data_IF_555032876004
#
_entry.id   IF_555032876004
#
_cell.length_a   1.000
_cell.length_b   1.000
_cell.length_c   1.000
_cell.angle_alpha   90.00
_cell.angle_beta   90.00
_cell.angle_gamma   90.00
#
_symmetry.space_group_name_H-M   'P 1'
#
loop_
_entity.id
_entity.type
_entity.pdbx_description
1 polymer ?
#
# COMPACT_ATOMS: atom_id res chain seq x y z
N UNK A 1 -10.11 -21.16 -21.86
CA UNK A 1 -10.36 -19.31 -21.99
C UNK A 1 -10.58 -19.36 -20.52
N UNK A 2 -10.34 -17.71 -20.26
CA UNK A 2 -10.44 -17.64 -18.94
C UNK A 2 -12.08 -17.54 -18.36
N UNK A 3 -13.05 -17.83 -19.57
CA UNK A 3 -14.53 -17.99 -19.13
C UNK A 3 -15.02 -19.25 -19.30
N UNK A 4 -14.30 -20.50 -20.20
CA UNK A 4 -14.74 -21.63 -20.56
C UNK A 4 -13.43 -22.44 -20.62
N UNK A 5 -13.36 -23.72 -19.51
CA UNK A 5 -12.80 -24.53 -18.94
C UNK A 5 -12.79 -25.74 -20.12
N UNK A 6 -12.34 -26.38 -20.85
CA UNK A 6 -12.87 -28.29 -20.82
C UNK A 6 -12.38 -29.02 -19.76
N UNK A 7 -13.56 -29.49 -19.51
CA UNK A 7 -13.44 -30.72 -18.26
C UNK A 7 -12.99 -31.58 -19.07
N UNK A 8 -11.69 -31.97 -18.37
CA UNK A 8 -11.04 -32.91 -18.66
C UNK A 8 -11.50 -34.59 -18.71
N UNK A 9 -12.57 -34.52 -18.24
CA UNK A 9 -13.10 -36.38 -18.06
C UNK A 9 -14.64 -36.29 -19.47
N UNK A 10 -15.05 -35.39 -19.70
CA UNK A 10 -16.36 -35.38 -20.53
C UNK A 10 -16.04 -34.63 -21.38
N UNK A 11 -14.85 -33.91 -22.41
CA UNK A 11 -14.60 -33.03 -22.72
C UNK A 11 -15.87 -31.70 -23.47
N UNK A 12 -16.59 -30.96 -22.21
CA UNK A 12 -17.56 -30.54 -22.20
C UNK A 12 -17.02 -28.87 -21.86
N UNK A 13 -17.82 -28.18 -22.57
CA UNK A 13 -17.06 -26.63 -22.15
C UNK A 13 -17.75 -26.43 -20.78
N UNK A 14 -17.21 -26.47 -19.43
CA UNK A 14 -18.42 -25.35 -18.85
C UNK A 14 -17.13 -24.55 -18.34
N UNK A 15 -18.66 -23.73 -17.58
CA UNK A 15 -18.23 -22.12 -17.17
C UNK A 15 -16.95 -22.43 -16.11
N UNK A 16 -15.95 -21.56 -15.63
CA UNK A 16 -14.91 -21.36 -15.07
C UNK A 16 -14.92 -20.75 -14.06
N UNK A 17 -16.04 -20.99 -13.32
CA UNK A 17 -16.77 -19.92 -11.99
C UNK A 17 -15.02 -19.79 -11.04
N UNK A 18 -13.93 -20.66 -11.20
CA UNK A 18 -13.55 -20.55 -10.17
C UNK A 18 -11.94 -19.34 -10.65
N UNK A 19 -11.92 -19.93 -11.89
CA UNK A 19 -11.12 -18.75 -12.58
C UNK A 19 -11.67 -17.28 -12.68
N UNK A 20 -12.80 -17.06 -12.83
CA UNK A 20 -13.37 -15.59 -12.53
C UNK A 20 -13.58 -15.48 -10.87
N UNK A 21 -13.68 -16.37 -10.11
CA UNK A 21 -13.45 -15.76 -8.86
C UNK A 21 -12.18 -15.18 -8.33
N UNK A 22 -11.33 -16.23 -8.47
CA UNK A 22 -9.45 -15.42 -8.53
C UNK A 22 -9.43 -14.86 -9.34
N UNK A 23 -10.07 -14.28 -10.15
CA UNK A 23 -9.83 -12.92 -11.34
C UNK A 23 -10.25 -11.46 -10.85
N UNK A 24 -11.48 -11.89 -10.17
CA UNK A 24 -12.46 -10.63 -9.36
C UNK A 24 -11.45 -10.96 -8.01
N UNK A 25 -10.97 -12.11 -7.17
CA UNK A 25 -10.34 -11.21 -5.87
C UNK A 25 -9.17 -10.38 -6.25
N UNK A 26 -8.48 -10.98 -7.16
CA UNK A 26 -7.46 -10.36 -7.88
C UNK A 26 -7.48 -8.81 -7.58
N UNK A 27 -8.25 -8.67 -8.58
CA UNK A 27 -8.99 -7.44 -9.17
C UNK A 27 -9.51 -6.05 -7.93
N UNK A 28 -10.14 -7.20 -7.07
CA UNK A 28 -10.55 -6.35 -5.51
C UNK A 28 -9.32 -6.10 -4.83
N UNK A 29 -8.24 -7.00 -4.45
CA UNK A 29 -7.18 -6.42 -3.88
C UNK A 29 -6.48 -5.56 -3.96
N UNK A 30 -5.91 -5.80 -5.82
CA UNK A 30 -5.14 -4.67 -6.24
C UNK A 30 -6.10 -3.05 -5.89
N UNK A 31 -7.32 -3.17 -6.18
CA UNK A 31 -7.91 -1.67 -6.57
C UNK A 31 -7.51 -1.30 -4.97
N UNK A 32 -7.85 -2.09 -3.64
CA UNK A 32 -8.07 -1.65 -2.52
C UNK A 32 -6.63 -1.45 -1.92
N UNK A 33 -5.40 -1.99 -2.19
CA UNK A 33 -4.14 -1.87 -2.11
C UNK A 33 -3.62 -0.50 -2.73
N UNK A 34 -4.15 -0.36 -3.97
CA UNK A 34 -4.10 1.26 -4.65
C UNK A 34 -4.94 2.50 -3.90
N UNK A 35 -5.76 1.93 -3.29
CA UNK A 35 -6.32 3.13 -2.33
C UNK A 35 -5.55 3.15 -1.78
N UNK A 36 -4.99 2.10 -0.26
CA UNK A 36 -4.63 2.56 0.46
C UNK A 36 -2.83 2.92 0.43
N UNK A 37 -2.26 2.36 -0.57
CA UNK A 37 -0.78 3.14 -1.10
C UNK A 37 -1.12 4.53 -1.51
N UNK A 38 -2.12 5.16 -2.01
CA UNK A 38 -2.37 6.51 -2.39
C UNK A 38 -2.65 7.32 -0.95
N UNK A 39 -3.24 6.63 0.05
CA UNK A 39 -3.98 6.90 1.20
C UNK A 39 -2.78 7.43 2.20
N UNK A 40 -1.76 6.78 1.99
CA UNK A 40 -0.45 7.14 2.69
C UNK A 40 0.63 7.37 2.06
N UNK A 41 0.32 7.14 0.54
CA UNK A 41 1.59 7.93 -0.05
C UNK A 41 1.64 9.15 -0.81
N UNK A 42 0.27 9.30 -1.04
CA UNK A 42 0.41 10.77 -0.66
C UNK A 42 0.24 11.92 0.13
N UNK A 43 0.29 11.80 1.46
CA UNK A 43 0.47 12.54 2.59
C UNK A 43 2.21 12.47 2.67
N UNK A 44 2.20 11.37 2.10
CA UNK A 44 3.59 11.38 2.87
C UNK A 44 4.70 12.23 1.55
N UNK A 45 4.09 12.04 -0.05
CA UNK A 45 4.22 12.83 -0.62
C UNK A 45 4.85 14.43 -0.48
N UNK A 46 3.56 14.29 -0.15
CA UNK A 46 2.95 15.86 0.39
C UNK A 46 4.37 16.95 0.99
N UNK A 47 4.11 16.41 2.40
CA UNK A 47 5.25 16.23 3.55
C UNK A 47 6.15 16.53 2.81
N UNK A 48 6.85 15.36 1.96
CA UNK A 48 8.44 15.53 1.33
C UNK A 48 8.42 16.72 0.62
N UNK A 49 7.48 16.99 -0.24
CA UNK A 49 7.32 18.19 -1.26
C UNK A 49 7.52 19.86 -0.17
N UNK A 50 6.93 19.77 0.79
CA UNK A 50 7.23 21.21 1.60
C UNK A 50 8.02 20.92 2.57
N UNK A 51 8.82 20.16 2.41
CA UNK A 51 10.30 20.47 3.36
C UNK A 51 11.17 21.12 2.50
N UNK A 52 12.56 21.76 3.34
CA UNK A 52 13.30 22.46 2.45
C UNK A 52 14.33 21.65 1.32
N UNK A 53 14.69 21.86 -0.09
CA UNK A 53 14.80 21.43 -0.85
C UNK A 53 16.39 20.36 -0.37
N UNK A 54 17.02 20.64 0.41
CA UNK A 54 18.17 19.72 0.92
C UNK A 54 17.53 18.81 2.25
N UNK A 55 16.57 18.89 2.38
CA UNK A 55 16.43 17.73 3.21
C UNK A 55 15.33 16.73 2.25
N UNK A 56 15.00 17.22 1.36
CA UNK A 56 14.29 16.50 0.23
C UNK A 56 14.43 15.12 0.13
N UNK A 57 15.72 14.59 -0.18
CA UNK A 57 16.38 13.98 -0.80
C UNK A 57 16.81 12.86 0.57
N UNK A 58 16.70 13.49 1.65
CA UNK A 58 17.27 12.60 2.71
C UNK A 58 15.77 11.75 3.20
N UNK A 59 14.48 12.38 3.24
CA UNK A 59 13.28 12.02 3.01
C UNK A 59 12.95 11.02 1.90
N UNK A 60 13.26 10.88 0.64
CA UNK A 60 13.45 9.96 -0.54
C UNK A 60 13.96 8.96 0.21
N UNK A 61 15.25 9.07 0.07
CA UNK A 61 16.09 7.98 0.64
C UNK A 61 15.44 7.03 1.92
N UNK A 62 15.04 7.57 2.68
CA UNK A 62 14.88 7.03 3.77
C UNK A 62 13.23 5.86 3.40
N UNK A 63 12.75 6.63 2.77
CA UNK A 63 11.33 5.77 1.84
C UNK A 63 11.84 4.77 0.99
N UNK A 64 12.80 4.97 0.53
CA UNK A 64 13.28 3.53 -0.66
C UNK A 64 14.24 2.72 -0.10
N UNK A 65 14.71 3.14 0.78
CA UNK A 65 15.41 2.11 2.08
C UNK A 65 15.56 0.74 1.71
N UNK A 66 13.57 0.47 2.16
CA UNK A 66 13.08 -1.13 2.15
C UNK A 66 13.60 -1.52 0.65
N UNK A 67 13.07 -0.97 -0.56
CA UNK A 67 13.47 -1.40 -1.35
C UNK A 67 14.97 -1.80 -1.77
N UNK A 68 15.76 -1.64 -1.30
CA UNK A 68 17.47 -2.01 -1.48
C UNK A 68 17.50 -3.31 -0.54
N UNK A 69 16.41 -3.59 0.04
CA UNK A 69 16.54 -4.77 0.71
C UNK A 69 15.96 -6.35 0.23
N UNK A 70 16.10 -7.26 0.65
CA UNK A 70 15.56 -8.39 -0.54
C UNK A 70 14.12 -8.63 -0.04
N UNK A 71 13.31 -8.77 -1.44
CA UNK A 71 12.01 -9.28 -0.90
C UNK A 71 11.76 -10.38 0.21
N UNK A 72 12.43 -11.10 -0.35
CA UNK A 72 12.14 -12.37 1.00
C UNK A 72 12.57 -12.14 2.28
N UNK A 73 13.59 -11.46 2.64
CA UNK A 73 13.60 -11.42 3.95
C UNK A 73 12.92 -9.92 4.57
N UNK A 74 11.85 -9.36 3.74
CA UNK A 74 10.90 -7.94 3.94
C UNK A 74 9.86 -9.29 4.38
N UNK A 75 9.37 -10.05 2.96
CA UNK A 75 8.50 -11.27 3.43
C UNK A 75 8.35 -12.14 5.07
N UNK A 76 9.54 -12.59 5.13
CA UNK A 76 9.55 -12.85 6.79
C UNK A 76 9.43 -11.99 7.27
N UNK A 77 10.13 -10.41 7.43
CA UNK A 77 9.98 -9.57 8.85
C UNK A 77 8.16 -9.20 9.17
N UNK A 78 7.75 -8.92 7.59
CA UNK A 78 6.46 -9.07 7.72
C UNK A 78 5.79 -10.07 8.22
N UNK A 79 5.79 -11.26 8.04
CA UNK A 79 5.20 -12.59 8.96
C UNK A 79 5.06 -12.51 10.09
N UNK A 80 6.82 -12.20 10.32
CA UNK A 80 6.85 -12.54 12.42
C UNK A 80 5.90 -11.18 13.09
N UNK A 81 6.00 -9.89 11.93
CA UNK A 81 5.11 -8.69 12.64
C UNK A 81 3.91 -9.20 13.07
N UNK A 82 3.26 -9.99 11.70
CA UNK A 82 1.67 -10.03 11.78
C UNK A 82 1.38 -11.49 12.52
N UNK A 83 2.36 -12.67 12.39
CA UNK A 83 1.65 -13.58 13.49
C UNK A 83 1.23 -13.99 14.43
N UNK A 84 0.15 -14.63 14.66
CA UNK A 84 -0.54 -14.93 15.89
C UNK A 84 0.38 -14.26 17.26
N UNK A 85 1.84 -15.37 17.73
CA UNK A 85 3.34 -14.85 18.60
C UNK A 85 4.06 -13.51 17.86
N UNK A 86 3.02 -12.72 16.91
CA UNK A 86 4.09 -11.24 16.60
C UNK A 86 3.89 -10.11 17.11
N UNK A 87 4.50 -8.81 16.64
CA UNK A 87 4.50 -7.98 17.51
C UNK A 87 2.90 -7.22 17.86
N UNK A 88 2.52 -7.28 16.52
CA UNK A 88 1.04 -6.45 16.60
C UNK A 88 0.18 -7.67 17.67
N UNK A 89 0.01 -8.52 17.44
CA UNK A 89 -0.90 -9.31 18.53
C UNK A 89 0.13 -9.02 20.22
N UNK A 90 1.00 -9.08 20.17
CA UNK A 90 1.68 -8.91 21.58
C UNK A 90 1.02 -7.35 22.22
N UNK A 91 1.17 -6.64 21.45
CA UNK A 91 1.26 -5.00 21.97
C UNK A 91 -0.30 -4.75 21.77
N UNK A 92 -1.14 -5.42 21.28
CA UNK A 92 -2.60 -5.18 21.52
C UNK A 92 -2.72 -6.36 22.54
N UNK A 93 -2.23 -7.12 22.82
CA UNK A 93 -2.92 -7.50 24.41
C UNK A 93 -2.28 -6.94 25.51
N UNK A 94 -1.18 -6.78 25.62
CA UNK A 94 -0.70 -5.87 26.63
C UNK A 94 -0.97 -4.66 26.98
N UNK A 95 -1.67 -3.97 26.07
CA UNK A 95 -2.39 -2.95 25.89
C UNK A 95 -3.87 -3.33 26.15
N UNK A 96 -4.06 -4.26 26.30
CA UNK A 96 -5.82 -4.64 26.97
C UNK A 96 -6.53 -4.71 25.78
N UNK A 97 -6.48 -4.39 24.49
CA UNK A 97 -7.23 -4.24 23.51
C UNK A 97 -8.02 -5.36 23.09
N UNK A 98 -7.27 -6.35 23.27
CA UNK A 98 -7.86 -7.63 22.47
C UNK A 98 -7.40 -8.73 23.72
N UNK A 99 -8.33 -9.82 24.22
CA UNK A 99 -7.90 -11.20 25.19
C UNK A 99 -7.20 -11.67 24.64
N UNK A 100 -7.15 -12.05 23.22
CA UNK A 100 -6.71 -13.57 22.16
C UNK A 100 -6.05 -13.19 21.15
N UNK A 101 -5.35 -13.35 20.70
CA UNK A 101 -4.17 -13.50 19.16
C UNK A 101 -5.27 -13.04 17.92
N UNK A 102 -5.46 -12.05 17.04
CA UNK A 102 -6.19 -12.26 15.91
C UNK A 102 -5.55 -12.72 14.94
N UNK A 103 -5.95 -13.96 13.94
CA UNK A 103 -5.43 -15.04 13.27
C UNK A 103 -5.01 -13.85 11.90
N UNK A 104 -4.29 -13.01 11.57
CA UNK A 104 -4.19 -12.11 10.16
C UNK A 104 -3.38 -13.15 9.53
N UNK A 105 -2.32 -13.82 9.95
CA UNK A 105 -1.73 -14.91 8.72
C UNK A 105 -3.02 -15.35 8.02
N UNK A 106 -2.08 -15.59 6.16
CA UNK A 106 -2.96 -16.48 5.63
C UNK A 106 -4.70 -15.47 5.27
N UNK A 107 -4.71 -14.39 5.66
CA UNK A 107 -5.54 -13.39 5.19
C UNK A 107 -5.45 -12.44 3.95
N UNK A 108 -6.51 -12.03 3.82
CA UNK A 108 -6.77 -10.69 2.73
C UNK A 108 -6.04 -9.70 3.57
N UNK A 109 -6.22 -9.95 4.46
CA UNK A 109 -5.30 -8.60 5.57
C UNK A 109 -3.90 -8.44 5.39
N UNK A 110 -3.78 -9.44 5.73
CA UNK A 110 -2.06 -9.85 5.77
C UNK A 110 -1.33 -9.99 4.12
N UNK A 111 -2.46 -10.34 3.14
CA UNK A 111 -1.87 -9.68 1.93
C UNK A 111 -1.99 -8.46 1.47
N UNK A 112 -3.04 -7.60 1.60
CA UNK A 112 -3.19 -6.06 1.35
C UNK A 112 -2.06 -5.58 2.53
N UNK A 113 -1.80 -5.67 3.46
CA UNK A 113 -0.75 -4.68 4.42
C UNK A 113 0.54 -5.24 3.17
N UNK A 114 0.96 -6.51 3.04
CA UNK A 114 2.53 -6.85 2.49
C UNK A 114 2.36 -5.97 1.18
N UNK A 115 1.43 -6.31 0.61
CA UNK A 115 1.39 -5.28 -0.90
C UNK A 115 1.58 -4.01 -0.44
N UNK A 116 0.94 -3.30 0.68
CA UNK A 116 0.56 -1.97 0.81
C UNK A 116 2.24 -1.19 1.16
N UNK A 117 2.87 -1.97 1.41
CA UNK A 117 4.74 -1.94 1.91
C UNK A 117 5.41 -1.94 0.81
N UNK A 118 5.12 -2.78 0.11
CA UNK A 118 5.83 -3.08 -1.17
C UNK A 118 5.59 -1.88 -2.19
N UNK A 119 4.47 -1.73 -2.34
CA UNK A 119 4.24 -0.50 -3.21
C UNK A 119 4.24 1.09 -2.78
N UNK A 120 4.02 1.06 -1.31
CA UNK A 120 4.21 2.49 -0.95
C UNK A 120 4.92 3.38 -1.94
N UNK A 121 6.48 3.03 -1.65
CA UNK A 121 7.68 4.17 -2.42
C UNK A 121 7.43 4.10 -3.50
N UNK A 122 6.68 3.30 -4.47
CA UNK A 122 6.83 3.31 -5.73
C UNK A 122 5.45 4.14 -5.76
N UNK A 123 4.45 4.49 -5.26
CA UNK A 123 3.47 5.02 -5.38
C UNK A 123 4.03 6.95 -4.41
N UNK A 124 4.75 6.77 -3.73
CA UNK A 124 5.24 8.18 -3.24
C UNK A 124 6.14 8.91 -4.15
N UNK A 125 6.87 8.41 -4.57
CA UNK A 125 8.21 8.89 -5.86
C UNK A 125 7.67 9.49 -6.71
N UNK A 126 6.20 9.09 -7.89
CA UNK A 126 5.90 9.63 -8.50
C UNK A 126 4.92 11.30 -8.37
N UNK A 127 4.17 10.93 -7.36
CA UNK A 127 3.10 11.94 -6.66
C UNK A 127 4.32 13.17 -5.93
N UNK A 128 5.34 12.65 -5.81
CA UNK A 128 6.32 13.83 -5.19
C UNK A 128 6.64 14.47 -6.09
N UNK A 129 7.28 14.03 -7.09
CA UNK A 129 7.88 14.05 -8.49
C UNK A 129 6.93 15.23 -9.59
N UNK A 130 5.62 15.03 -9.24
CA UNK A 130 4.51 15.76 -9.68
C UNK A 130 4.69 17.02 -8.58
N UNK A 131 4.66 16.93 -7.59
CA UNK A 131 4.65 17.90 -6.53
C UNK A 131 5.30 19.06 -6.20
N UNK A 132 6.62 18.24 -6.84
CA UNK A 132 7.83 18.99 -6.47
C UNK A 132 7.89 20.39 -7.94
N UNK A 133 7.54 19.75 -8.91
CA UNK A 133 7.13 21.06 -9.84
C UNK A 133 6.33 22.32 -9.86
N UNK A 134 5.43 21.83 -8.60
CA UNK A 134 4.43 23.47 -8.25
C UNK A 134 5.11 23.81 -7.58
N UNK A 135 5.48 25.34 -7.97
CA UNK A 135 6.07 26.43 -7.41
C UNK A 135 4.98 26.94 -5.93
N UNK A 136 5.42 26.63 -4.81
CA UNK A 136 4.63 26.75 -3.65
C UNK A 136 4.83 28.55 -3.65
N UNK A 137 5.61 29.20 -4.30
CA UNK A 137 5.58 30.55 -4.33
C UNK A 137 3.99 31.36 -5.25
N UNK A 138 3.09 30.14 -6.19
CA UNK A 138 1.61 30.37 -6.88
C UNK A 138 1.03 30.72 -5.29
N UNK A 139 1.35 29.26 -4.90
CA UNK A 139 0.22 29.33 -3.88
C UNK A 139 0.17 30.47 -2.52
N UNK A 140 1.16 30.82 -2.07
CA UNK A 140 1.52 32.18 -1.30
C UNK A 140 0.18 33.36 -1.93
N UNK A 141 0.87 33.66 -3.33
CA UNK A 141 0.43 34.66 -4.30
C UNK A 141 -1.02 34.31 -4.26
N UNK A 142 -1.39 32.95 -4.31
CA UNK A 142 -3.02 32.54 -4.22
C UNK A 142 -3.90 33.40 -2.78
N UNK A 143 -3.00 33.47 -1.46
CA UNK A 143 -3.35 33.38 -0.28
C UNK A 143 -3.72 34.64 0.01
N UNK A 144 -2.46 35.38 -0.64
CA UNK A 144 -2.49 37.01 -1.07
C UNK A 144 -3.73 37.61 -1.74
N UNK A 145 -4.28 36.86 -2.36
CA UNK A 145 -5.14 37.21 -3.40
C UNK A 145 -6.77 36.29 -2.33
N UNK A 146 -6.74 36.38 -0.96
CA UNK A 146 -7.82 35.92 -0.42
C UNK A 146 -8.58 34.43 -1.01
N UNK A 147 -7.48 33.44 -1.55
CA UNK A 147 -7.37 32.20 -1.42
C UNK A 147 -7.44 31.44 -0.12
N UNK A 148 -8.27 30.30 0.69
CA UNK A 148 -7.82 29.70 1.48
C UNK A 148 -7.62 28.14 1.73
N UNK A 149 -7.25 27.53 2.35
CA UNK A 149 -6.57 26.09 2.28
C UNK A 149 -7.43 24.99 1.56
N UNK A 150 -8.32 25.50 1.39
CA UNK A 150 -9.32 24.73 0.97
C UNK A 150 -10.12 25.07 -0.72
N UNK A 151 -9.97 26.60 -1.22
CA UNK A 151 -10.81 27.08 -1.91
C UNK A 151 -9.67 28.18 -2.79
#
# INVERSE_FOLDING_TARGET
SVLMQRDIFDDTLAFADAHLSIFWRSAKLSFLTTILTLLFGFPTAYFIATRPARQRNVWLFLITIPFWTNLLIRTFAIQEVIRNEGIVNTVLIKLGIISQPIQMMFTDFALMVGMTYVYLPLMVLPLYASMEKIDFRLVEAGYDLYANRFH
#
